data_IF_760885445974
#
_entry.id   IF_760885445974
#
_cell.length_a   1.000
_cell.length_b   1.000
_cell.length_c   1.000
_cell.angle_alpha   90.00
_cell.angle_beta   90.00
_cell.angle_gamma   90.00
#
_symmetry.space_group_name_H-M   'P 1'
#
loop_
_entity.id
_entity.type
_entity.pdbx_description
1 polymer ?
#
# COMPACT_ATOMS: atom_id res chain seq x y z
N UNK A 1 17.51 10.57 -9.19
CA UNK A 1 16.33 11.67 -9.61
C UNK A 1 15.61 10.63 -10.12
N UNK A 2 14.39 10.62 -9.76
CA UNK A 2 13.27 9.92 -10.56
C UNK A 2 12.54 10.94 -11.14
N UNK A 3 11.79 10.74 -12.44
CA UNK A 3 11.56 11.99 -13.19
C UNK A 3 10.30 11.91 -12.47
N UNK A 4 9.60 13.24 -12.50
CA UNK A 4 7.87 13.97 -12.25
C UNK A 4 7.16 13.74 -12.55
N UNK A 5 7.07 12.42 -13.95
CA UNK A 5 6.11 11.80 -14.58
C UNK A 5 5.28 10.79 -14.71
N UNK A 6 5.72 10.19 -13.65
CA UNK A 6 5.09 8.62 -13.09
C UNK A 6 4.22 9.15 -11.45
N UNK A 7 3.28 9.86 -11.32
CA UNK A 7 2.72 10.06 -10.44
C UNK A 7 1.01 9.45 -10.89
N UNK A 8 0.66 9.53 -12.23
CA UNK A 8 -0.50 9.03 -12.78
C UNK A 8 -0.77 7.97 -13.22
N UNK A 9 0.42 7.10 -12.92
CA UNK A 9 -0.06 5.53 -13.82
C UNK A 9 -0.13 4.45 -12.49
N UNK A 10 -0.02 4.81 -11.58
CA UNK A 10 -0.45 4.29 -10.61
C UNK A 10 -1.53 4.36 -9.12
N UNK A 11 -2.26 4.85 -9.77
CA UNK A 11 -3.41 5.12 -8.86
C UNK A 11 -5.04 4.56 -9.60
N UNK A 12 -5.13 3.64 -9.74
CA UNK A 12 -6.45 3.08 -10.08
C UNK A 12 -7.99 4.26 -9.46
N UNK A 13 -8.67 4.63 -10.18
CA UNK A 13 -9.83 5.39 -9.23
C UNK A 13 -10.98 4.53 -9.34
N UNK A 14 -11.28 4.65 -7.86
CA UNK A 14 -11.96 3.37 -7.49
C UNK A 14 -13.69 3.97 -7.27
N UNK A 15 -14.68 3.30 -7.53
CA UNK A 15 -15.63 3.87 -7.56
C UNK A 15 -16.24 4.90 -5.84
N UNK A 16 -16.49 5.44 -6.16
CA UNK A 16 -17.04 6.37 -4.88
C UNK A 16 -17.77 5.51 -3.84
N UNK A 17 -18.62 4.18 -3.97
CA UNK A 17 -19.20 3.68 -3.08
C UNK A 17 -18.54 2.04 -2.55
N UNK A 18 -17.31 2.37 -3.17
CA UNK A 18 -16.58 1.05 -2.83
C UNK A 18 -16.06 1.99 -1.89
N UNK A 19 -15.22 3.01 -2.00
CA UNK A 19 -14.33 3.54 -1.12
C UNK A 19 -15.39 4.45 0.91
N UNK A 20 -16.57 4.48 0.34
CA UNK A 20 -16.88 4.88 1.68
C UNK A 20 -17.25 3.52 2.05
N UNK A 21 -17.95 2.05 1.56
CA UNK A 21 -17.81 0.81 2.14
C UNK A 21 -16.72 0.83 2.88
N UNK A 22 -15.48 0.84 2.03
CA UNK A 22 -14.13 0.53 2.60
C UNK A 22 -13.80 1.49 4.17
N UNK A 23 -14.14 2.80 4.12
CA UNK A 23 -13.81 3.62 5.21
C UNK A 23 -14.86 3.48 6.41
N UNK A 24 -16.04 2.84 5.80
CA UNK A 24 -16.96 2.43 6.88
C UNK A 24 -16.76 1.03 7.43
N UNK A 25 -16.50 0.60 6.95
CA UNK A 25 -16.33 -1.22 7.31
C UNK A 25 -14.49 -1.13 8.17
N UNK A 26 -13.83 -0.56 7.65
CA UNK A 26 -12.31 -1.06 7.71
C UNK A 26 -11.27 -0.16 8.46
N UNK A 27 -11.93 1.38 8.74
CA UNK A 27 -11.44 2.34 9.31
C UNK A 27 -11.61 2.24 10.66
N UNK A 28 -11.00 2.51 11.44
CA UNK A 28 -11.30 3.30 13.06
C UNK A 28 -10.39 4.49 13.71
N UNK A 29 -10.25 4.30 14.98
CA UNK A 29 -9.29 5.95 15.66
C UNK A 29 -8.00 4.88 15.65
N UNK A 30 -7.49 4.48 15.23
CA UNK A 30 -6.50 3.39 15.13
C UNK A 30 -5.91 3.26 13.35
N UNK A 31 -6.92 3.12 12.84
CA UNK A 31 -6.83 2.75 11.34
C UNK A 31 -7.31 3.81 10.25
N UNK A 32 -6.21 4.87 10.12
CA UNK A 32 -7.25 6.49 9.42
C UNK A 32 -6.93 6.45 7.72
N UNK A 33 -6.95 5.06 7.26
CA UNK A 33 -7.42 4.93 5.95
C UNK A 33 -6.20 4.25 4.74
N UNK A 34 -6.94 4.12 3.74
CA UNK A 34 -6.24 2.81 3.12
C UNK A 34 -5.69 3.81 1.55
N UNK A 35 -4.58 2.82 0.84
CA UNK A 35 -4.03 3.55 -0.06
C UNK A 35 -4.13 2.79 -1.29
N UNK A 36 -4.66 2.73 -2.59
CA UNK A 36 -4.35 1.79 -3.71
C UNK A 36 -2.79 2.21 -4.30
N UNK A 37 -2.18 0.67 -4.24
CA UNK A 37 -0.63 0.81 -5.03
C UNK A 37 -0.59 -0.15 -6.05
N UNK A 38 -0.05 -0.12 -7.14
CA UNK A 38 0.15 -1.10 -8.25
C UNK A 38 -0.97 -2.31 -8.35
N UNK A 39 -2.47 -1.68 -7.85
CA UNK A 39 -3.77 -2.31 -7.70
C UNK A 39 -3.84 -3.47 -6.97
N UNK A 40 -3.28 -2.99 -6.01
CA UNK A 40 -3.69 -3.76 -4.08
C UNK A 40 -3.98 -2.83 -3.08
N UNK A 41 -4.59 -2.71 -2.06
CA UNK A 41 -5.38 -2.16 -1.35
C UNK A 41 -4.13 -1.87 0.05
N UNK A 42 -3.73 -1.17 0.61
CA UNK A 42 -2.77 -1.15 1.47
C UNK A 42 -3.02 0.22 2.64
N UNK A 43 -2.88 -0.60 3.89
CA UNK A 43 -3.05 0.81 4.93
C UNK A 43 -1.98 2.09 4.36
N UNK A 44 -2.63 3.30 4.50
CA UNK A 44 -2.20 4.73 4.44
C UNK A 44 -0.88 4.98 4.76
N UNK A 45 -0.44 3.91 6.38
CA UNK A 45 0.55 4.00 6.92
C UNK A 45 2.18 3.25 6.25
N UNK A 46 1.67 2.71 4.88
CA UNK A 46 2.31 1.79 3.57
C UNK A 46 3.07 3.43 3.24
N UNK A 47 2.72 3.83 2.90
CA UNK A 47 3.18 5.56 2.29
C UNK A 47 4.60 5.66 2.95
N UNK A 48 4.35 5.86 4.45
CA UNK A 48 5.65 6.65 5.17
C UNK A 48 6.72 5.53 5.19
N UNK A 49 6.49 4.06 4.56
CA UNK A 49 7.92 2.74 4.58
C UNK A 49 8.15 2.38 3.40
N UNK A 50 7.09 2.75 2.57
CA UNK A 50 7.25 2.07 0.75
C UNK A 50 8.68 2.48 0.50
N UNK A 51 9.39 3.58 0.54
CA UNK A 51 10.49 3.96 0.23
C UNK A 51 11.85 3.30 0.96
N UNK A 52 11.70 2.78 1.99
CA UNK A 52 12.64 2.37 2.94
C UNK A 52 12.41 0.49 2.50
N UNK A 53 11.43 -0.19 2.28
CA UNK A 53 10.84 -1.12 1.67
C UNK A 53 11.57 -1.46 0.29
N UNK A 54 11.38 -0.60 -0.50
CA UNK A 54 11.92 -0.59 -2.17
C UNK A 54 13.64 -0.41 -2.19
N UNK A 55 13.91 0.25 -1.03
CA UNK A 55 15.20 0.27 -1.10
C UNK A 55 15.84 -1.00 -0.02
N UNK A 56 15.41 -1.81 0.41
CA UNK A 56 15.63 -2.65 1.67
C UNK A 56 17.31 -2.64 0.97
N UNK A 57 18.24 -3.11 1.93
CA UNK A 57 19.29 -4.03 1.57
C UNK A 57 19.09 -5.50 1.66
N UNK A 58 19.62 -6.58 0.59
CA UNK A 58 19.01 -7.62 0.94
C UNK A 58 20.55 -8.80 0.77
N UNK A 59 20.31 -9.66 1.85
CA UNK A 59 21.87 -10.28 1.91
C UNK A 59 21.34 -12.22 1.18
N UNK A 60 22.49 -12.31 1.52
CA UNK A 60 22.34 -14.16 0.20
C UNK A 60 22.32 -15.23 1.26
N UNK A 61 21.79 -14.95 2.61
CA UNK A 61 21.31 -15.80 3.70
C UNK A 61 20.25 -15.43 4.55
N UNK A 62 19.27 -14.56 3.77
CA UNK A 62 18.06 -13.81 3.97
C UNK A 62 17.03 -14.79 3.47
N UNK A 63 15.91 -15.08 4.85
CA UNK A 63 14.90 -16.16 4.45
C UNK A 63 13.86 -15.01 4.38
N UNK A 64 12.88 -15.17 3.37
CA UNK A 64 11.27 -14.69 3.30
C UNK A 64 10.51 -15.65 3.23
N UNK A 65 9.08 -15.64 4.28
CA UNK A 65 8.06 -16.18 4.18
C UNK A 65 6.69 -14.82 3.80
N UNK A 66 6.31 -15.02 2.74
CA UNK A 66 5.42 -14.48 2.07
C UNK A 66 4.23 -14.87 1.71
N UNK A 67 3.41 -14.14 2.50
CA UNK A 67 1.77 -14.54 2.55
C UNK A 67 0.66 -13.59 2.74
N UNK A 68 -0.65 -14.13 2.40
CA UNK A 68 -1.69 -12.93 2.92
C UNK A 68 -1.92 -12.94 4.49
N UNK A 69 -2.00 -11.94 5.26
CA UNK A 69 -2.53 -12.25 6.35
C UNK A 69 -3.62 -13.52 6.61
N UNK A 70 -3.25 -14.25 7.51
CA UNK A 70 -4.33 -15.56 7.77
C UNK A 70 -4.55 -16.64 6.57
N UNK A 71 -3.38 -16.69 6.13
CA UNK A 71 -2.81 -17.61 5.62
C UNK A 71 -2.33 -18.97 5.99
#
# INVERSE_FOLDING_TARGET
IVPHSIENEYFAQSSKNLDELLMKTFTNEFRRGYIRCKGVLLPEAYGKIANSIENLRIWDDDVWVCSFPKS
#
